data_IF_763368543075
#
_entry.id   IF_763368543075
#
_cell.length_a   1.000
_cell.length_b   1.000
_cell.length_c   1.000
_cell.angle_alpha   90.00
_cell.angle_beta   90.00
_cell.angle_gamma   90.00
#
_symmetry.space_group_name_H-M   'P 1'
#
loop_
_entity.id
_entity.type
_entity.pdbx_description
1 polymer ?
#
# COMPACT_ATOMS: atom_id res chain seq x y z
N UNK A 1 -27.71 10.40 5.95
CA UNK A 1 -27.21 9.60 5.23
C UNK A 1 -25.84 9.01 5.38
N UNK A 2 -25.36 7.96 5.28
CA UNK A 2 -24.12 6.93 5.73
C UNK A 2 -23.04 8.18 5.25
N UNK A 3 -22.16 8.47 6.36
CA UNK A 3 -21.10 8.46 6.34
C UNK A 3 -20.37 6.98 6.73
N UNK A 4 -19.59 6.62 6.16
CA UNK A 4 -18.42 5.30 6.65
C UNK A 4 -18.14 5.84 8.05
N UNK A 5 -18.84 5.35 9.11
CA UNK A 5 -18.25 5.56 10.69
C UNK A 5 -16.88 5.07 10.89
N UNK A 6 -16.43 5.58 11.82
CA UNK A 6 -15.33 4.85 12.06
C UNK A 6 -15.18 3.59 12.85
N UNK A 7 -16.59 3.27 13.68
CA UNK A 7 -16.98 1.69 13.06
C UNK A 7 -16.94 1.06 12.00
N UNK A 8 -17.32 1.48 10.83
CA UNK A 8 -17.70 0.23 9.83
C UNK A 8 -15.72 0.48 8.89
N UNK A 9 -15.14 1.57 9.19
CA UNK A 9 -13.76 0.98 9.30
C UNK A 9 -13.28 0.27 9.74
N UNK A 10 -12.95 0.18 11.04
CA UNK A 10 -12.58 -0.41 11.88
C UNK A 10 -12.84 -2.60 11.67
N UNK A 11 -14.20 -2.45 10.96
CA UNK A 11 -15.03 -3.75 10.93
C UNK A 11 -14.55 -4.17 9.68
N UNK A 12 -14.13 -3.34 8.58
CA UNK A 12 -13.32 -3.21 7.03
C UNK A 12 -11.99 -4.03 7.33
N UNK A 13 -11.18 -3.42 8.62
CA UNK A 13 -10.14 -3.04 8.27
C UNK A 13 -9.57 -4.80 9.53
N UNK A 14 -10.58 -5.50 10.35
CA UNK A 14 -10.43 -6.66 11.12
C UNK A 14 -10.67 -7.55 9.89
N UNK A 15 -11.68 -7.19 9.12
CA UNK A 15 -11.73 -8.46 7.66
C UNK A 15 -10.13 -8.65 6.98
N UNK A 16 -10.00 -7.59 6.53
CA UNK A 16 -8.86 -7.43 5.95
C UNK A 16 -7.49 -7.90 6.62
N UNK A 17 -7.32 -7.64 8.22
CA UNK A 17 -6.26 -8.43 8.71
C UNK A 17 -6.43 -10.10 8.88
N UNK A 18 -7.69 -10.23 8.94
CA UNK A 18 -7.98 -11.80 9.02
C UNK A 18 -7.63 -12.42 7.66
N UNK A 19 -8.10 -12.04 6.59
CA UNK A 19 -7.82 -12.59 5.42
C UNK A 19 -6.41 -12.20 4.93
N UNK A 20 -5.97 -11.70 5.17
CA UNK A 20 -4.31 -11.02 5.03
C UNK A 20 -3.70 -11.61 5.80
N UNK A 21 -3.65 -11.68 7.04
CA UNK A 21 -2.69 -11.56 8.08
C UNK A 21 -2.19 -10.11 8.57
N UNK A 22 -1.51 -9.83 10.01
CA UNK A 22 -1.44 -8.73 10.15
C UNK A 22 -0.08 -8.55 9.57
N UNK A 23 1.00 -9.53 9.63
CA UNK A 23 2.22 -9.30 8.67
C UNK A 23 1.89 -8.73 7.06
N UNK A 24 1.04 -9.69 6.36
CA UNK A 24 0.80 -9.19 4.72
C UNK A 24 0.80 -8.21 4.45
N UNK A 25 0.13 -7.23 4.78
CA UNK A 25 -0.28 -5.83 4.87
C UNK A 25 1.07 -5.01 4.46
N UNK A 26 1.60 -4.65 5.95
CA UNK A 26 2.86 -4.61 5.69
C UNK A 26 3.83 -4.98 4.94
N UNK A 27 3.74 -6.07 4.70
CA UNK A 27 4.90 -6.55 3.41
C UNK A 27 4.41 -6.18 2.10
N UNK A 28 3.35 -5.99 1.50
CA UNK A 28 2.99 -5.65 0.75
C UNK A 28 3.30 -3.86 0.42
N UNK A 29 3.06 -3.14 1.65
CA UNK A 29 3.38 -1.81 1.61
C UNK A 29 4.74 -1.47 1.18
N UNK A 30 5.63 -2.17 1.89
CA UNK A 30 7.14 -2.06 1.92
C UNK A 30 7.44 -2.99 0.45
N UNK A 31 7.16 -3.73 0.06
CA UNK A 31 7.49 -4.32 -1.16
C UNK A 31 6.41 -3.27 -2.75
N UNK A 32 5.65 -2.82 -2.58
CA UNK A 32 5.09 -1.59 -3.48
C UNK A 32 6.07 -0.23 -3.39
N UNK A 33 6.63 -0.40 -1.93
CA UNK A 33 7.13 1.40 -2.02
C UNK A 33 8.49 1.19 -2.46
N UNK A 34 9.37 -0.21 -2.36
CA UNK A 34 10.60 -0.14 -2.99
C UNK A 34 10.59 -0.72 -4.60
N UNK A 35 9.23 -1.05 -4.62
CA UNK A 35 9.52 -0.93 -6.37
C UNK A 35 8.92 0.17 -6.94
N UNK A 36 8.15 1.29 -6.34
CA UNK A 36 7.54 2.75 -6.54
C UNK A 36 8.79 3.25 -6.66
N UNK A 37 10.00 3.12 -6.11
CA UNK A 37 11.19 3.67 -5.57
C UNK A 37 12.28 3.09 -6.88
N UNK A 38 12.05 2.15 -7.16
CA UNK A 38 12.84 1.71 -8.39
C UNK A 38 12.76 1.98 -9.47
N UNK A 39 11.38 2.31 -9.86
CA UNK A 39 10.46 2.81 -10.64
C UNK A 39 11.06 4.02 -11.13
N UNK A 40 10.77 5.45 -9.98
CA UNK A 40 10.96 6.15 -10.53
C UNK A 40 12.42 6.21 -10.43
N UNK A 41 13.35 6.33 -9.95
CA UNK A 41 14.99 5.76 -10.04
C UNK A 41 14.96 6.09 -11.10
N UNK A 42 14.55 4.22 -12.00
CA UNK A 42 15.32 4.49 -13.35
C UNK A 42 14.36 5.35 -14.41
N UNK A 43 12.95 5.58 -14.14
CA UNK A 43 12.99 7.11 -15.00
C UNK A 43 13.63 8.55 -14.90
N UNK A 44 14.15 8.57 -13.53
CA UNK A 44 14.91 10.24 -13.29
C UNK A 44 16.48 9.79 -14.13
N UNK A 45 16.91 8.48 -13.75
CA UNK A 45 18.22 8.02 -14.40
C UNK A 45 18.24 8.12 -16.10
N UNK A 46 17.46 7.82 -16.63
CA UNK A 46 16.43 7.34 -17.91
C UNK A 46 16.67 8.88 -18.93
N UNK A 47 16.03 9.92 -17.97
CA UNK A 47 15.80 11.00 -18.46
C UNK A 47 17.02 11.78 -18.52
N UNK A 48 18.14 11.85 -17.64
CA UNK A 48 19.48 12.44 -17.82
C UNK A 48 20.26 11.81 -18.73
N UNK A 49 19.63 11.01 -19.46
CA UNK A 49 20.51 10.03 -20.11
C UNK A 49 20.60 10.29 -21.73
N UNK A 50 19.83 11.12 -21.95
CA UNK A 50 19.12 11.69 -23.26
C UNK A 50 19.29 13.37 -23.55
#
# INVERSE_FOLDING_TARGET
MGSLGTSELLIILVVLLVLFGGAKLPQLARNLGQAQRELKSGFDEGAESS
#
